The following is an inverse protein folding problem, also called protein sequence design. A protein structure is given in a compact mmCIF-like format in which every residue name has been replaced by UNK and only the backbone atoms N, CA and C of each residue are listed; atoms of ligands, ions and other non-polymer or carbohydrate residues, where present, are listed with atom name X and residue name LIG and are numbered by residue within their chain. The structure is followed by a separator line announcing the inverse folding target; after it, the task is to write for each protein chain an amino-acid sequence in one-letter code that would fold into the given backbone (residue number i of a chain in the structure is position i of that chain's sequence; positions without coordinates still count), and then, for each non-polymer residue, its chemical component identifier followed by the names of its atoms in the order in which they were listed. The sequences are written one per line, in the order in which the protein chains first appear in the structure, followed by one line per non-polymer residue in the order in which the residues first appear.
data_IF_611696572404
#
_entry.id   IF_611696572404
#
_cell.length_a   1.000
_cell.length_b   1.000
_cell.length_c   1.000
_cell.angle_alpha   90.00
_cell.angle_beta   90.00
_cell.angle_gamma   90.00
#
_symmetry.space_group_name_H-M   'P 1'
#
loop_
_entity.id
_entity.type
_entity.pdbx_description
1 polymer ?
#
# COMPACT_ATOMS: atom_id res chain seq x y z
N UNK A 1 -53.33 7.11 -53.52
CA UNK A 1 -52.16 6.72 -53.40
C UNK A 1 -51.71 7.84 -52.54
N UNK A 2 -52.41 8.95 -51.77
CA UNK A 2 -51.89 9.40 -51.04
C UNK A 2 -51.62 9.01 -49.15
N UNK A 3 -53.27 8.39 -48.54
CA UNK A 3 -53.16 7.67 -48.15
C UNK A 3 -52.11 6.79 -47.31
N UNK A 4 -51.35 5.98 -48.26
CA UNK A 4 -51.16 4.83 -48.21
C UNK A 4 -49.27 5.06 -47.61
N UNK A 5 -49.07 6.24 -48.26
CA UNK A 5 -47.45 7.13 -48.12
C UNK A 5 -47.63 7.85 -46.80
N UNK A 6 -49.00 8.38 -46.27
CA UNK A 6 -48.95 8.51 -44.53
C UNK A 6 -48.57 7.39 -43.32
N UNK A 7 -49.21 6.24 -43.70
CA UNK A 7 -49.18 4.97 -43.37
C UNK A 7 -47.51 4.60 -42.96
N UNK A 8 -46.97 4.50 -43.61
CA UNK A 8 -45.49 3.78 -43.80
C UNK A 8 -44.78 4.86 -43.00
N UNK A 9 -44.62 6.05 -43.06
CA UNK A 9 -43.42 7.19 -42.10
C UNK A 9 -43.95 7.26 -40.72
N UNK A 10 -45.22 6.73 -40.36
CA UNK A 10 -45.66 6.25 -38.84
C UNK A 10 -44.84 5.48 -38.13
N UNK A 11 -45.19 4.17 -39.23
CA UNK A 11 -44.21 2.79 -38.72
C UNK A 11 -42.74 3.19 -38.61
N UNK A 12 -42.23 3.99 -39.32
CA UNK A 12 -40.43 4.41 -39.31
C UNK A 12 -39.76 5.26 -38.51
N UNK A 13 -41.00 5.42 -37.12
CA UNK A 13 -40.91 6.43 -35.90
C UNK A 13 -40.94 5.51 -34.55
N UNK A 14 -41.05 4.41 -35.11
CA UNK A 14 -41.35 3.08 -33.67
C UNK A 14 -40.23 2.72 -33.28
N UNK A 15 -38.93 2.68 -34.27
CA UNK A 15 -38.08 1.61 -34.36
C UNK A 15 -36.61 2.04 -33.58
N UNK A 16 -36.82 3.18 -32.97
CA UNK A 16 -35.76 3.48 -32.39
C UNK A 16 -36.01 4.19 -30.94
N UNK A 17 -36.06 2.90 -30.42
CA UNK A 17 -35.85 2.48 -29.09
C UNK A 17 -34.65 1.60 -28.77
N UNK A 18 -33.61 1.40 -28.89
CA UNK A 18 -32.21 0.91 -28.83
C UNK A 18 -31.99 1.18 -26.93
N UNK A 19 -32.87 0.27 -26.32
CA UNK A 19 -32.62 0.16 -24.96
C UNK A 19 -31.01 0.12 -24.64
N UNK A 20 -29.91 1.00 -25.21
CA UNK A 20 -28.95 0.61 -24.81
C UNK A 20 -28.55 0.84 -23.41
N UNK A 21 -28.46 -0.81 -22.77
CA UNK A 21 -28.08 -0.67 -21.33
C UNK A 21 -27.55 0.24 -21.14
N UNK A 22 -27.85 0.85 -19.84
CA UNK A 22 -27.59 1.99 -19.33
C UNK A 22 -26.51 1.67 -18.22
N UNK A 23 -25.04 0.90 -18.60
CA UNK A 23 -23.92 1.09 -17.46
C UNK A 23 -24.48 2.00 -16.61
N UNK A 24 -24.97 1.50 -14.84
CA UNK A 24 -24.83 2.40 -14.28
C UNK A 24 -23.02 2.85 -14.11
N UNK A 25 -22.83 3.81 -14.35
CA UNK A 25 -21.43 4.65 -13.84
C UNK A 25 -21.88 4.91 -12.51
N UNK A 26 -20.58 3.80 -11.69
CA UNK A 26 -20.53 4.15 -10.07
C UNK A 26 -19.62 5.75 -9.84
N UNK A 27 -20.48 5.93 -9.20
CA UNK A 27 -19.93 7.23 -8.53
C UNK A 27 -18.37 7.17 -8.22
N UNK A 28 -17.17 7.95 -7.78
CA UNK A 28 -15.60 7.56 -7.22
C UNK A 28 -15.88 7.51 -5.99
N UNK A 29 -15.12 6.17 -5.22
CA UNK A 29 -15.14 6.08 -4.31
C UNK A 29 -14.21 7.00 -3.06
N UNK A 30 -14.41 7.09 -2.56
CA UNK A 30 -14.35 8.28 -1.21
C UNK A 30 -13.35 7.56 0.14
N UNK A 31 -12.38 8.43 1.06
CA UNK A 31 -11.82 8.38 2.31
C UNK A 31 -10.50 8.04 1.60
N UNK A 32 -9.65 8.30 2.55
CA UNK A 32 -8.19 8.45 2.73
C UNK A 32 -7.90 7.12 2.90
N UNK A 33 -6.40 6.69 2.57
CA UNK A 33 -5.78 5.32 2.36
C UNK A 33 -5.27 4.57 3.69
N UNK A 34 -5.27 3.32 3.64
CA UNK A 34 -5.27 3.30 5.11
C UNK A 34 -6.86 3.34 6.13
N UNK A 35 -7.35 3.15 5.51
CA UNK A 35 -9.31 3.68 6.63
C UNK A 35 -9.62 2.60 5.77
N UNK A 36 -10.72 2.07 6.86
CA UNK A 36 -11.92 0.52 6.74
C UNK A 36 -13.15 1.27 7.32
N UNK A 37 -14.25 1.11 6.90
CA UNK A 37 -15.64 1.23 7.39
C UNK A 37 -15.65 0.18 8.08
N UNK A 38 -16.32 0.06 8.72
CA UNK A 38 -16.60 -1.51 9.78
C UNK A 38 -18.47 -1.29 9.08
N UNK A 39 -19.25 -1.44 8.83
CA UNK A 39 -20.36 -1.54 9.38
C UNK A 39 -20.67 -2.90 10.16
N UNK A 40 -21.14 -2.70 11.42
CA UNK A 40 -21.64 -3.92 12.64
C UNK A 40 -22.44 -2.70 13.39
N UNK A 41 -23.12 -4.00 14.04
CA UNK A 41 -24.23 -3.21 15.01
C UNK A 41 -23.72 -3.01 16.14
N UNK A 42 -24.12 -1.80 17.01
CA UNK A 42 -23.24 -1.14 18.41
C UNK A 42 -22.91 -2.08 19.34
N UNK A 43 -23.79 -3.22 19.21
CA UNK A 43 -23.99 -4.71 20.41
C UNK A 43 -22.46 -5.26 19.75
N UNK A 44 -22.65 -5.83 18.85
CA UNK A 44 -21.56 -6.91 18.14
C UNK A 44 -19.75 -5.42 18.41
N UNK A 45 -19.82 -4.60 18.02
CA UNK A 45 -19.01 -3.10 18.27
C UNK A 45 -18.38 -3.00 19.74
N UNK A 46 -19.15 -2.98 20.51
CA UNK A 46 -18.27 -2.87 22.34
C UNK A 46 -17.92 -4.37 22.72
N UNK A 47 -18.64 -5.25 22.31
CA UNK A 47 -18.21 -6.81 22.87
C UNK A 47 -16.82 -7.58 22.19
N UNK A 48 -16.78 -8.90 22.49
CA UNK A 48 -15.85 -9.25 22.40
C UNK A 48 -15.15 -9.49 20.85
N UNK A 49 -16.38 -9.47 19.41
CA UNK A 49 -16.41 -9.23 18.13
C UNK A 49 -15.82 -7.78 17.96
N UNK A 50 -15.79 -6.52 18.77
CA UNK A 50 -15.26 -6.03 18.08
C UNK A 50 -13.78 -5.71 18.93
N UNK A 51 -14.04 -6.11 19.89
CA UNK A 51 -12.68 -6.58 20.49
C UNK A 51 -11.28 -6.97 19.60
N UNK A 52 -11.82 -8.59 18.97
CA UNK A 52 -11.30 -9.39 17.92
C UNK A 52 -11.26 -8.47 16.84
N UNK A 53 -11.74 -7.44 15.96
CA UNK A 53 -11.55 -7.04 14.76
C UNK A 53 -10.67 -5.62 14.57
N UNK A 54 -10.81 -4.92 15.97
CA UNK A 54 -9.85 -3.60 17.10
C UNK A 54 -8.56 -4.63 16.72
N UNK A 55 -8.25 -5.62 17.54
CA UNK A 55 -6.50 -5.85 17.40
C UNK A 55 -5.74 -6.62 16.08
N UNK A 56 -6.86 -6.69 14.92
CA UNK A 56 -6.32 -7.06 13.92
C UNK A 56 -6.43 -5.93 12.72
N UNK A 57 -7.27 -5.11 12.83
CA UNK A 57 -7.43 -4.28 11.85
C UNK A 57 -6.67 -2.70 12.28
N UNK A 58 -6.69 -2.38 13.37
CA UNK A 58 -5.79 -1.45 14.24
C UNK A 58 -4.31 -1.47 14.56
N UNK A 59 -4.11 -3.34 14.59
CA UNK A 59 -2.31 -3.39 15.15
C UNK A 59 -1.65 -2.70 14.66
N UNK A 60 -0.59 -2.16 15.11
CA UNK A 60 0.67 -1.57 14.99
C UNK A 60 1.30 -1.85 13.81
N UNK A 61 1.69 -0.60 12.56
CA UNK A 61 2.38 -0.87 11.47
C UNK A 61 4.49 -1.36 12.13
N UNK A 62 4.44 -2.26 11.87
CA UNK A 62 6.34 -2.56 12.48
C UNK A 62 6.62 -1.63 11.69
N UNK A 63 8.06 -0.99 12.38
CA UNK A 63 9.35 -0.07 12.33
C UNK A 63 8.81 1.22 11.86
N UNK A 64 7.92 1.63 12.87
CA UNK A 64 7.59 3.16 13.02
C UNK A 64 7.85 3.53 14.45
N UNK A 65 8.77 5.06 14.48
CA UNK A 65 9.34 5.53 15.45
C UNK A 65 7.91 5.60 16.79
N UNK A 66 7.28 5.68 16.26
CA UNK A 66 5.80 6.32 17.18
C UNK A 66 4.37 5.10 16.79
N UNK A 67 3.69 4.41 17.80
CA UNK A 67 2.68 3.44 17.56
C UNK A 67 1.98 4.20 16.54
N UNK A 68 1.63 3.20 15.18
CA UNK A 68 0.40 4.00 14.74
C UNK A 68 -0.55 2.61 13.95
N UNK A 69 -1.61 2.29 14.40
CA UNK A 69 -2.34 1.37 13.25
C UNK A 69 -2.59 1.51 12.04
N UNK A 70 -2.28 -0.12 11.84
CA UNK A 70 -1.83 0.24 9.84
C UNK A 70 -3.38 0.39 9.54
N UNK A 71 -4.81 0.25 9.91
CA UNK A 71 -5.57 1.39 8.97
C UNK A 71 -6.41 1.93 10.30
N UNK A 72 -7.00 3.23 9.85
CA UNK A 72 -7.89 4.05 10.71
C UNK A 72 -9.17 3.20 10.78
N UNK A 73 -10.23 3.27 12.06
CA UNK A 73 -11.34 2.96 11.57
C UNK A 73 -12.36 3.75 11.70
N UNK A 74 -13.62 3.37 11.29
CA UNK A 74 -14.96 4.24 11.03
C UNK A 74 -16.09 3.23 11.12
N UNK A 75 -16.44 3.13 12.54
CA UNK A 75 -17.75 2.13 12.27
C UNK A 75 -18.82 2.95 12.74
N UNK A 76 -19.53 2.06 11.90
CA UNK A 76 -21.03 2.31 11.57
C UNK A 76 -22.22 1.61 11.32
N UNK A 77 -23.22 1.88 12.39
CA UNK A 77 -24.12 0.66 12.59
C UNK A 77 -24.79 0.55 11.28
N UNK A 78 -25.42 -0.92 11.08
CA UNK A 78 -26.05 -1.23 10.16
C UNK A 78 -27.21 -0.40 9.76
N UNK A 79 -28.03 0.08 10.66
CA UNK A 79 -29.38 1.05 10.40
C UNK A 79 -29.21 2.27 9.59
N UNK A 80 -27.66 3.11 10.15
CA UNK A 80 -27.50 3.95 9.59
C UNK A 80 -26.70 3.58 8.01
N UNK A 81 -26.03 3.09 8.13
CA UNK A 81 -25.32 2.82 6.50
C UNK A 81 -25.86 3.33 5.28
N UNK A 82 -26.05 4.32 5.13
CA UNK A 82 -26.40 5.26 4.22
C UNK A 82 -25.35 5.84 3.18
N UNK A 83 -26.01 6.78 2.54
CA UNK A 83 -25.62 7.20 0.66
C UNK A 83 -24.15 8.00 1.05
N UNK A 84 -23.86 8.12 2.34
CA UNK A 84 -22.82 9.06 3.11
C UNK A 84 -21.23 8.00 2.89
N UNK A 85 -21.89 7.14 3.85
CA UNK A 85 -20.70 5.64 3.64
C UNK A 85 -20.85 4.75 2.84
N UNK A 86 -21.80 4.56 1.89
CA UNK A 86 -21.38 4.18 0.69
C UNK A 86 -20.56 3.87 -0.71
N UNK A 87 -19.76 5.10 -0.09
CA UNK A 87 -18.78 5.73 -1.27
C UNK A 87 -17.16 5.34 -0.71
N UNK A 88 -17.51 4.57 0.69
CA UNK A 88 -16.11 4.25 1.20
C UNK A 88 -15.51 3.55 0.94
N UNK A 89 -14.06 3.04 0.40
CA UNK A 89 -13.25 2.42 -0.40
C UNK A 89 -13.49 1.22 -0.02
N UNK A 90 -13.17 1.23 0.80
CA UNK A 90 -12.77 -0.02 2.33
C UNK A 90 -14.38 -0.57 2.67
N UNK A 91 -15.06 -1.39 2.68
CA UNK A 91 -16.08 -1.46 3.23
C UNK A 91 -15.75 -2.69 4.31
N UNK A 92 -16.32 -2.74 5.18
CA UNK A 92 -16.14 -4.61 6.18
C UNK A 92 -17.83 -4.46 6.72
N UNK A 93 -18.51 -5.37 6.29
CA UNK A 93 -19.82 -5.54 6.72
C UNK A 93 -19.43 -7.05 7.56
N UNK A 94 -20.24 -6.85 9.06
CA UNK A 94 -20.03 -7.73 10.47
C UNK A 94 -21.58 -8.14 10.71
N UNK A 95 -21.74 -9.16 10.45
CA UNK A 95 -23.21 -9.72 11.35
C UNK A 95 -23.37 -10.98 11.61
N UNK A 96 -24.48 -11.33 12.30
CA UNK A 96 -25.14 -12.26 12.61
C UNK A 96 -25.85 -12.96 11.96
N UNK A 97 -26.16 -13.93 11.20
CA UNK A 97 -27.06 -14.75 10.29
C UNK A 97 -27.04 -16.41 10.48
N UNK A 98 -28.19 -17.18 9.74
CA UNK A 98 -28.36 -18.29 9.67
C UNK A 98 -27.01 -19.12 9.04
N UNK A 99 -26.72 -18.62 8.13
CA UNK A 99 -25.70 -19.14 7.46
C UNK A 99 -24.31 -18.24 7.90
N UNK A 100 -23.02 -18.61 8.47
CA UNK A 100 -21.59 -18.32 7.73
C UNK A 100 -21.27 -18.35 6.67
N UNK A 101 -20.63 -16.80 6.52
CA UNK A 101 -19.71 -16.70 5.01
C UNK A 101 -18.41 -15.92 5.50
N UNK A 102 -18.02 -15.79 4.37
CA UNK A 102 -17.10 -14.84 3.99
C UNK A 102 -16.94 -14.61 2.32
N UNK A 103 -17.01 -13.29 2.24
CA UNK A 103 -16.82 -12.80 0.66
C UNK A 103 -16.42 -11.76 0.71
N UNK A 104 -15.95 -11.24 -0.74
CA UNK A 104 -15.08 -10.10 -1.63
C UNK A 104 -16.41 -10.05 -2.75
N UNK A 105 -15.94 -8.44 -2.99
CA UNK A 105 -16.70 -7.86 -3.98
C UNK A 105 -16.46 -6.38 -4.08
N UNK A 106 -15.92 -6.32 -5.29
CA UNK A 106 -15.43 -4.86 -6.13
C UNK A 106 -16.46 -4.33 -6.39
N UNK A 107 -16.49 -2.86 -6.31
CA UNK A 107 -17.05 -1.83 -6.81
C UNK A 107 -18.92 -1.86 -6.33
N UNK A 108 -19.42 -2.41 -5.00
CA UNK A 108 -20.85 -2.65 -4.95
C UNK A 108 -21.22 -0.77 -5.48
N UNK A 109 -20.96 0.17 -4.72
CA UNK A 109 -21.25 1.29 -4.34
C UNK A 109 -20.84 2.36 -5.04
N UNK A 110 -19.60 2.55 -5.20
CA UNK A 110 -18.43 2.88 -6.16
C UNK A 110 -17.52 2.55 -6.36
N UNK A 111 -16.38 3.41 -7.38
CA UNK A 111 -15.36 2.60 -7.91
C UNK A 111 -14.28 3.44 -7.50
N UNK A 112 -12.94 3.32 -7.72
CA UNK A 112 -12.73 1.70 -6.69
C UNK A 112 -12.84 1.43 -5.69
N UNK A 113 -13.70 0.69 -5.26
CA UNK A 113 -14.34 0.04 -3.98
C UNK A 113 -13.99 -1.54 -3.47
N UNK A 114 -13.86 -2.03 -2.65
CA UNK A 114 -13.24 -3.27 -1.74
C UNK A 114 -14.80 -3.40 -1.21
N UNK A 115 -15.45 -4.31 -0.60
CA UNK A 115 -16.39 -5.13 0.17
C UNK A 115 -16.33 -6.00 0.70
N UNK A 116 -15.75 -6.21 1.60
CA UNK A 116 -15.88 -7.96 2.32
C UNK A 116 -16.74 -7.90 3.49
N UNK A 117 -17.64 -8.94 3.32
CA UNK A 117 -18.89 -9.42 4.41
C UNK A 117 -17.71 -10.51 5.21
N UNK A 118 -18.23 -10.59 6.44
CA UNK A 118 -18.25 -11.78 7.49
C UNK A 118 -19.52 -12.22 8.52
N UNK A 119 -19.68 -13.52 7.80
CA UNK A 119 -21.33 -13.53 9.01
C UNK A 119 -20.83 -14.79 9.79
N UNK A 120 -21.50 -14.88 10.93
CA UNK A 120 -21.29 -15.88 12.03
C UNK A 120 -22.95 -15.95 12.76
N UNK A 121 -22.77 -17.18 13.01
CA UNK A 121 -24.08 -17.50 13.61
C UNK A 121 -24.33 -16.94 14.75
N UNK A 122 -23.40 -16.62 15.56
CA UNK A 122 -23.45 -15.98 17.15
C UNK A 122 -21.70 -15.15 16.81
N UNK A 123 -22.00 -15.09 18.28
CA UNK A 123 -20.45 -14.18 18.69
C UNK A 123 -19.50 -14.94 18.45
N UNK A 124 -19.06 -16.31 18.78
CA UNK A 124 -18.45 -17.01 18.97
C UNK A 124 -17.96 -17.43 17.25
N UNK A 125 -18.44 -18.06 16.70
CA UNK A 125 -18.69 -18.23 15.24
C UNK A 125 -17.91 -16.86 14.91
N UNK A 126 -18.60 -16.15 14.53
CA UNK A 126 -18.18 -14.45 14.18
C UNK A 126 -16.84 -14.50 14.40
N UNK A 127 -16.61 -14.47 15.69
CA UNK A 127 -14.54 -14.10 16.10
C UNK A 127 -14.24 -15.59 15.44
N UNK A 128 -14.41 -16.44 15.80
CA UNK A 128 -14.03 -17.79 14.58
C UNK A 128 -13.65 -17.33 12.72
N UNK A 129 -14.65 -16.48 12.14
CA UNK A 129 -14.49 -16.26 10.88
C UNK A 129 -13.65 -15.38 10.98
N UNK A 130 -13.86 -14.57 11.48
CA UNK A 130 -12.63 -12.89 11.91
C UNK A 130 -11.11 -13.58 12.10
N UNK A 131 -11.03 -14.53 12.37
CA UNK A 131 -9.00 -14.74 13.07
C UNK A 131 -9.23 -15.47 11.23
N UNK A 132 -10.34 -16.76 11.02
CA UNK A 132 -9.87 -17.41 10.07
C UNK A 132 -9.13 -16.51 8.55
N UNK A 133 -9.85 -15.47 8.72
CA UNK A 133 -9.90 -14.69 7.50
C UNK A 133 -9.15 -13.56 7.82
N UNK A 134 -8.31 -13.40 9.12
CA UNK A 134 -7.05 -11.97 9.53
C UNK A 134 -6.09 -11.14 8.44
N UNK A 135 -5.47 -12.31 7.75
CA UNK A 135 -4.52 -11.90 6.89
C UNK A 135 -5.53 -11.58 5.95
N UNK A 136 -6.40 -11.94 5.06
CA UNK A 136 -6.92 -11.83 3.83
C UNK A 136 -7.61 -10.37 4.15
N UNK A 137 -8.10 -10.43 5.24
CA UNK A 137 -8.80 -8.88 5.55
C UNK A 137 -7.73 -7.67 5.28
N UNK A 138 -6.45 -7.86 5.71
CA UNK A 138 -5.67 -7.18 5.68
C UNK A 138 -4.98 -6.92 4.68
N UNK A 139 -4.53 -8.13 3.41
CA UNK A 139 -4.23 -8.05 2.31
C UNK A 139 -4.78 -7.31 1.22
N UNK A 140 -5.98 -7.92 1.14
CA UNK A 140 -7.04 -7.14 0.13
C UNK A 140 -7.05 -6.29 0.36
N UNK A 141 -7.31 -5.30 1.70
CA UNK A 141 -7.67 -3.84 1.65
C UNK A 141 -6.29 -3.30 1.04
N UNK A 142 -5.10 -3.30 2.06
CA UNK A 142 -3.89 -2.41 1.46
C UNK A 142 -3.29 -2.93 -0.20
N UNK A 143 -3.80 -4.28 -0.58
CA UNK A 143 -3.44 -3.90 -2.12
C UNK A 143 -4.55 -2.99 -2.83
N UNK A 144 -5.88 -2.97 -2.65
CA UNK A 144 -6.82 -1.84 -3.15
C UNK A 144 -6.01 -0.74 -2.80
N UNK A 145 -5.69 -0.45 -1.86
CA UNK A 145 -5.00 0.88 -1.31
C UNK A 145 -3.54 1.32 -2.31
N UNK A 146 -2.95 -0.14 -1.63
CA UNK A 146 -1.52 0.30 -3.12
C UNK A 146 -1.48 0.67 -4.33
N UNK A 147 -2.99 -0.44 -5.15
CA UNK A 147 -3.06 -0.15 -6.79
C UNK A 147 -3.57 1.37 -7.00
N UNK A 148 -4.25 1.82 -5.86
CA UNK A 148 -5.01 3.41 -5.64
C UNK A 148 -3.55 4.37 -5.53
N UNK A 149 -3.01 4.62 -4.79
CA UNK A 149 -1.54 5.06 -4.71
C UNK A 149 -0.75 5.40 -5.84
N UNK A 150 -0.31 4.05 -6.14
CA UNK A 150 0.44 3.27 -7.51
C UNK A 150 -0.54 4.63 -8.56
N UNK A 151 -1.88 4.83 -9.00
CA UNK A 151 -2.49 5.28 -9.71
C UNK A 151 -2.60 6.69 -9.83
N UNK A 152 -2.48 7.26 -8.61
CA UNK A 152 -2.79 8.06 -8.41
C UNK A 152 -1.18 9.32 -8.08
N UNK A 153 -0.57 8.53 -7.44
CA UNK A 153 1.25 9.18 -7.52
C UNK A 153 2.15 8.83 -8.83
N UNK A 154 2.34 7.99 -9.06
CA UNK A 154 3.24 7.53 -10.60
C UNK A 154 2.57 7.64 -11.53
N UNK A 155 1.50 8.32 -12.18
CA UNK A 155 1.00 9.11 -13.22
C UNK A 155 1.95 9.22 -14.04
N UNK A 156 2.60 10.83 -13.42
CA UNK A 156 3.55 10.97 -14.22
C UNK A 156 4.87 10.91 -13.13
N UNK A 157 5.82 10.36 -13.98
CA UNK A 157 7.22 9.88 -13.11
C UNK A 157 8.28 9.96 -14.24
N UNK A 158 9.66 9.99 -13.59
CA UNK A 158 10.78 10.08 -14.37
C UNK A 158 10.82 9.16 -15.36
N UNK A 159 11.49 9.77 -16.24
CA UNK A 159 11.85 8.44 -17.80
C UNK A 159 13.03 7.93 -16.93
N UNK A 160 13.06 6.04 -16.94
CA UNK A 160 13.99 5.87 -16.19
C UNK A 160 15.52 5.94 -17.52
N UNK A 161 15.15 6.38 -18.95
CA UNK A 161 16.37 6.73 -19.73
C UNK A 161 16.66 7.45 -19.61
N UNK A 162 16.31 8.17 -18.73
CA UNK A 162 17.35 9.73 -18.33
C UNK A 162 18.27 9.32 -16.60
N UNK A 163 18.18 8.24 -15.89
CA UNK A 163 18.27 7.72 -14.71
C UNK A 163 19.49 6.79 -14.82
N UNK A 164 21.06 6.72 -14.75
CA UNK A 164 21.80 6.39 -15.14
C UNK A 164 21.98 4.75 -14.42
N UNK A 165 21.65 5.11 -13.27
CA UNK A 165 21.74 3.94 -12.45
C UNK A 165 20.55 2.70 -12.53
N UNK A 166 19.61 2.86 -12.83
CA UNK A 166 18.07 2.77 -13.55
C UNK A 166 18.22 1.87 -14.81
N UNK A 167 18.90 2.46 -15.61
CA UNK A 167 19.36 1.72 -16.68
C UNK A 167 20.47 0.93 -16.77
N UNK A 168 21.71 0.93 -15.84
CA UNK A 168 22.57 0.16 -15.69
C UNK A 168 22.46 -1.32 -15.01
N UNK A 169 20.88 -0.73 -13.97
CA UNK A 169 20.81 -2.12 -13.48
C UNK A 169 19.64 -3.16 -14.07
N UNK A 170 19.05 -2.35 -15.36
CA UNK A 170 18.37 -2.82 -16.53
C UNK A 170 16.78 -2.99 -15.64
N UNK A 171 16.73 -1.92 -14.51
CA UNK A 171 15.32 -2.01 -14.03
C UNK A 171 14.61 -1.32 -14.00
N UNK A 172 13.06 -1.29 -14.36
CA UNK A 172 12.12 -0.08 -14.08
C UNK A 172 11.58 0.33 -12.36
N UNK A 173 11.55 1.73 -12.29
CA UNK A 173 10.89 1.89 -10.87
C UNK A 173 9.97 3.25 -11.45
N UNK A 174 8.58 2.84 -10.81
CA UNK A 174 8.15 4.60 -11.32
C UNK A 174 8.10 5.89 -10.25
N UNK A 175 9.70 6.15 -10.46
CA UNK A 175 9.54 7.57 -9.16
C UNK A 175 8.62 8.55 -9.41
N UNK A 176 7.85 9.45 -9.02
CA UNK A 176 7.29 10.46 -9.21
C UNK A 176 7.80 11.48 -9.18
N UNK A 177 7.33 12.80 -10.31
CA UNK A 177 8.20 13.81 -11.14
C UNK A 177 8.60 14.63 -9.86
N UNK A 178 7.77 14.66 -8.53
CA UNK A 178 7.63 15.57 -7.61
C UNK A 178 8.82 15.05 -6.87
N UNK A 179 9.63 13.93 -6.85
CA UNK A 179 11.06 12.99 -6.21
C UNK A 179 12.06 14.26 -7.19
N UNK A 180 13.25 14.90 -6.40
CA UNK A 180 14.22 15.00 -6.93
C UNK A 180 15.65 14.04 -7.24
N UNK A 181 16.02 14.33 -7.95
CA UNK A 181 17.58 13.03 -8.44
C UNK A 181 18.31 13.90 -7.01
N UNK A 182 18.77 13.31 -6.06
CA UNK A 182 20.01 13.40 -5.32
C UNK A 182 21.45 13.14 -5.63
N UNK A 183 21.23 11.72 -6.03
CA UNK A 183 22.42 10.93 -6.54
C UNK A 183 22.36 9.94 -7.58
N UNK A 184 23.20 9.94 -8.71
CA UNK A 184 23.20 8.88 -9.69
C UNK A 184 24.13 8.79 -10.12
N UNK A 185 24.88 8.04 -9.40
CA UNK A 185 26.36 7.50 -9.71
C UNK A 185 26.44 6.23 -10.66
N UNK A 186 25.19 5.69 -10.96
CA UNK A 186 25.25 4.49 -12.06
C UNK A 186 25.50 3.14 -11.14
N UNK A 187 25.74 3.09 -10.14
CA UNK A 187 25.72 1.60 -9.08
C UNK A 187 24.83 1.98 -8.32
N UNK A 188 24.45 3.48 -7.47
CA UNK A 188 24.28 3.96 -6.40
C UNK A 188 22.62 4.81 -7.06
N UNK A 189 21.55 5.08 -6.54
CA UNK A 189 20.25 6.13 -6.80
C UNK A 189 19.69 6.40 -5.49
N UNK A 190 19.64 7.56 -5.47
CA UNK A 190 18.91 8.88 -4.17
C UNK A 190 18.02 9.63 -5.02
N UNK A 191 17.14 9.30 -4.82
CA UNK A 191 15.72 10.56 -4.99
C UNK A 191 15.08 11.00 -3.44
N UNK A 192 14.61 12.12 -3.38
CA UNK A 192 14.21 13.09 -2.24
C UNK A 192 13.29 13.73 -2.79
N UNK A 193 11.56 13.88 -2.20
CA UNK A 193 10.81 14.57 -2.08
C UNK A 193 10.75 15.12 -0.40
N UNK A 194 10.83 16.40 -0.72
CA UNK A 194 10.47 17.56 0.54
C UNK A 194 8.84 17.39 0.73
N UNK A 195 8.58 17.45 2.06
CA UNK A 195 7.09 17.17 2.52
C UNK A 195 7.43 18.33 3.79
N UNK A 196 5.86 18.87 4.18
CA UNK A 196 5.90 20.05 5.13
C UNK A 196 7.15 19.80 6.62
N UNK A 197 7.02 18.65 6.79
CA UNK A 197 8.10 18.33 8.14
C UNK A 197 8.55 17.73 8.02
N UNK A 198 9.94 17.41 7.11
CA UNK A 198 10.88 16.72 6.61
C UNK A 198 10.93 16.06 5.16
N UNK A 199 10.94 15.12 5.01
CA UNK A 199 11.62 14.39 3.57
C UNK A 199 10.89 12.81 3.27
N UNK A 200 10.41 12.12 2.23
CA UNK A 200 10.82 11.00 1.65
C UNK A 200 11.70 10.87 0.89
N UNK A 201 12.41 10.00 1.04
CA UNK A 201 13.89 9.04 -0.01
C UNK A 201 13.34 8.03 -0.33
N UNK A 202 13.89 7.53 -1.33
CA UNK A 202 14.08 6.42 -2.03
C UNK A 202 15.28 6.28 -2.97
N UNK A 203 15.71 5.28 -2.45
CA UNK A 203 17.76 4.79 -3.03
C UNK A 203 17.27 3.18 -3.61
N UNK A 204 18.51 3.05 -4.65
CA UNK A 204 18.54 1.52 -5.58
C UNK A 204 19.78 1.23 -5.45
N UNK A 205 20.11 -0.08 -5.19
CA UNK A 205 21.59 0.01 -5.55
C UNK A 205 21.37 -2.02 -6.04
N UNK A 206 22.89 -2.55 -6.03
CA UNK A 206 22.80 -3.84 -6.38
C UNK A 206 23.84 -4.05 -5.44
N UNK A 207 23.97 -5.21 -4.84
CA UNK A 207 24.58 -6.42 -4.23
C UNK A 207 25.35 -7.77 -4.85
N UNK A 208 26.05 -8.35 -4.46
CA UNK A 208 26.84 -9.57 -5.18
C UNK A 208 25.76 -10.49 -4.52
N UNK A 209 24.98 -11.48 -5.13
CA UNK A 209 24.36 -13.05 -4.96
C UNK A 209 25.05 -13.72 -4.24
N UNK A 210 24.68 -13.32 -2.64
CA UNK A 210 24.91 -14.32 -1.88
C UNK A 210 24.45 -15.86 -1.52
N UNK A 211 25.01 -16.70 -0.62
CA UNK A 211 24.08 -17.67 -0.21
C UNK A 211 22.79 -17.19 0.53
N UNK A 212 21.71 -18.01 0.34
CA UNK A 212 20.37 -17.90 0.88
C UNK A 212 20.18 -17.41 2.87
N UNK A 213 20.77 -18.49 3.21
CA UNK A 213 21.23 -18.24 4.92
C UNK A 213 21.94 -16.80 5.14
N UNK A 214 22.61 -16.12 4.34
CA UNK A 214 23.52 -14.98 4.46
C UNK A 214 23.16 -14.30 4.34
N UNK A 215 21.84 -14.07 3.86
CA UNK A 215 21.26 -13.06 3.15
C UNK A 215 20.89 -12.04 4.16
N UNK A 216 19.96 -12.47 4.99
CA UNK A 216 19.35 -12.03 5.89
C UNK A 216 19.93 -12.12 7.21
N UNK A 217 20.78 -12.58 7.34
CA UNK A 217 22.11 -11.97 8.62
C UNK A 217 22.60 -10.97 8.35
N UNK A 218 22.78 -10.61 6.76
CA UNK A 218 23.79 -9.54 6.05
C UNK A 218 23.22 -7.92 6.12
N UNK A 219 21.80 -8.21 5.91
CA UNK A 219 20.96 -7.00 5.37
C UNK A 219 21.20 -6.09 5.93
N UNK A 220 21.25 -5.68 7.05
CA UNK A 220 21.32 -4.96 8.07
C UNK A 220 22.86 -4.47 8.12
N UNK A 221 24.27 -5.03 8.42
CA UNK A 221 25.47 -4.81 7.86
C UNK A 221 25.87 -4.12 6.35
N UNK A 222 25.07 -4.78 5.32
CA UNK A 222 25.17 -4.38 4.40
C UNK A 222 24.70 -2.65 3.84
N UNK A 223 23.37 -2.86 4.26
CA UNK A 223 22.62 -1.37 4.11
C UNK A 223 23.06 -0.33 5.22
N UNK A 224 24.15 -0.68 6.22
CA UNK A 224 24.74 0.25 6.90
C UNK A 224 26.00 0.67 6.36
N UNK A 225 26.43 0.06 5.62
CA UNK A 225 27.50 0.23 4.32
C UNK A 225 27.43 1.36 3.64
N UNK A 226 26.04 0.98 2.86
CA UNK A 226 26.03 1.68 1.82
C UNK A 226 25.19 3.27 2.79
N UNK A 227 24.87 3.10 3.71
CA UNK A 227 24.37 4.67 4.52
C UNK A 227 26.04 5.43 4.81
N UNK A 228 26.26 4.92 5.29
CA UNK A 228 27.95 5.03 5.55
C UNK A 228 28.70 5.63 4.41
N UNK A 229 28.51 5.49 3.04
CA UNK A 229 29.37 5.52 1.80
C UNK A 229 28.88 6.52 0.97
N UNK A 230 26.96 6.58 1.23
CA UNK A 230 26.32 7.50 0.04
C UNK A 230 25.21 8.19 0.35
N UNK A 231 24.76 8.49 1.42
CA UNK A 231 23.68 8.98 2.67
C UNK A 231 24.53 9.90 3.79
N UNK A 232 24.90 10.63 3.77
CA UNK A 232 25.84 11.82 4.61
C UNK A 232 24.53 12.25 5.61
N UNK A 233 24.98 12.64 6.56
CA UNK A 233 24.35 13.15 7.83
C UNK A 233 24.32 14.57 7.71
N UNK A 234 23.79 15.85 8.21
CA UNK A 234 24.23 17.45 8.56
C UNK A 234 25.32 17.50 8.74
N UNK A 235 26.08 16.60 10.39
CA UNK A 235 27.31 17.20 10.70
C UNK A 235 28.34 16.55 10.06
N UNK A 236 29.79 17.06 9.93
CA UNK A 236 30.90 16.84 9.14
C UNK A 236 31.48 15.29 10.00
N UNK A 237 31.18 14.23 9.24
CA UNK A 237 31.61 12.64 9.64
C UNK A 237 30.09 11.57 9.65
N UNK A 238 29.29 12.78 9.86
CA UNK A 238 28.13 11.52 10.40
C UNK A 238 27.32 11.10 8.93
N UNK A 239 26.64 9.90 9.49
CA UNK A 239 25.99 9.74 7.75
C UNK A 239 24.75 8.43 8.48
N UNK A 240 24.13 7.84 7.81
CA UNK A 240 22.69 7.13 8.33
C UNK A 240 23.18 5.57 8.09
N UNK A 241 22.97 5.02 9.66
CA UNK A 241 22.63 3.77 9.74
C UNK A 241 21.62 2.73 10.04
N UNK A 242 21.40 1.72 10.58
CA UNK A 242 20.54 1.31 11.00
C UNK A 242 20.17 1.85 13.19
N UNK A 243 19.27 1.67 13.18
CA UNK A 243 18.71 2.02 14.85
C UNK A 243 19.52 0.77 15.88
N UNK A 244 20.21 1.29 16.24
CA UNK A 244 20.98 -0.42 16.96
C UNK A 244 19.38 -0.64 18.18
N UNK A 245 18.82 0.08 18.75
CA UNK A 245 17.81 -0.23 19.71
C UNK A 245 17.02 -0.44 19.28
N UNK A 246 16.54 -0.67 17.92
CA UNK A 246 15.62 -1.35 17.40
C UNK A 246 15.91 -2.74 16.51
N UNK A 247 15.41 -3.37 16.50
CA UNK A 247 16.15 -5.08 16.03
C UNK A 247 14.74 -4.83 14.58
N UNK A 248 15.29 -4.98 13.61
CA UNK A 248 14.29 -4.56 12.44
C UNK A 248 13.85 -5.90 11.85
N UNK A 249 12.23 -6.04 11.44
CA UNK A 249 11.89 -6.62 11.12
C UNK A 249 12.02 -7.66 9.69
N UNK A 250 12.53 -8.48 9.30
CA UNK A 250 12.73 -9.15 8.15
C UNK A 250 11.65 -10.34 7.75
N UNK A 251 10.94 -10.12 6.61
CA UNK A 251 10.44 -11.77 6.43
C UNK A 251 10.35 -11.47 4.99
N UNK A 252 10.36 -12.70 4.31
CA UNK A 252 10.54 -13.66 3.76
C UNK A 252 8.82 -13.01 2.43
N UNK A 253 9.17 -12.84 1.26
CA UNK A 253 8.08 -12.79 0.14
C UNK A 253 8.44 -12.64 -1.24
N UNK A 254 7.29 -11.99 -1.81
CA UNK A 254 7.62 -11.57 -3.13
C UNK A 254 7.79 -10.79 -3.65
N UNK A 255 8.16 -9.99 -4.46
CA UNK A 255 8.07 -8.55 -5.48
C UNK A 255 7.73 -8.70 -6.66
N UNK A 256 6.95 -9.17 -7.54
CA UNK A 256 6.30 -8.84 -8.65
C UNK A 256 6.83 -10.18 -9.58
N UNK A 257 6.34 -11.29 -8.83
CA UNK A 257 7.29 -12.79 -8.81
C UNK A 257 8.56 -12.96 -8.95
N UNK A 258 9.41 -12.44 -7.85
CA UNK A 258 10.90 -12.82 -8.06
C UNK A 258 10.73 -12.55 -6.19
N UNK A 259 11.51 -13.95 -5.89
CA UNK A 259 11.87 -14.27 -3.98
C UNK A 259 12.25 -13.00 -3.99
N UNK A 260 11.55 -12.52 -2.48
CA UNK A 260 12.71 -11.26 -1.85
C UNK A 260 12.12 -11.45 0.00
N UNK A 261 13.32 -10.31 0.07
CA UNK A 261 13.11 -10.14 1.68
C UNK A 261 12.19 -8.55 1.75
N UNK A 262 11.44 -8.79 2.75
CA UNK A 262 10.74 -7.18 3.16
C UNK A 262 11.57 -7.10 4.49
N UNK A 263 12.58 -5.71 5.08
CA UNK A 263 12.92 -5.66 6.28
C UNK A 263 12.30 -4.33 6.16
N UNK A 264 11.75 -4.07 7.38
CA UNK A 264 11.62 -2.57 8.65
C UNK A 264 11.73 -2.61 9.48
N UNK A 265 12.55 -1.40 9.76
CA UNK A 265 13.42 -0.71 10.67
C UNK A 265 13.12 0.39 10.87
N UNK A 266 14.15 0.85 12.06
CA UNK A 266 14.44 2.74 12.12
C UNK A 266 16.26 3.00 11.51
N UNK A 267 16.18 3.76 11.14
CA UNK A 267 17.30 4.40 10.71
C UNK A 267 17.64 5.77 12.19
N UNK A 268 18.54 5.87 11.59
CA UNK A 268 19.12 6.89 12.63
C UNK A 268 20.60 7.44 11.74
N UNK A 269 21.26 8.70 12.35
CA UNK A 269 22.45 9.51 11.48
C UNK A 269 23.12 9.27 12.96
N UNK A 270 24.59 8.70 12.56
CA UNK A 270 25.31 8.41 13.63
C UNK A 270 25.85 10.22 13.74
N UNK A 271 26.29 10.23 14.81
CA UNK A 271 26.67 11.31 15.99
C UNK A 271 25.81 12.70 15.56
N UNK A 272 24.15 12.37 15.03
CA UNK A 272 23.57 13.70 15.20
C UNK A 272 21.65 12.78 15.40
N UNK A 273 21.05 13.73 15.93
CA UNK A 273 19.79 13.29 16.08
C UNK A 273 18.43 13.28 14.98
N UNK A 274 19.00 13.09 13.72
CA UNK A 274 18.32 12.82 12.71
C UNK A 274 17.57 11.04 12.75
N UNK A 275 16.61 11.08 12.95
CA UNK A 275 16.06 9.34 12.82
C UNK A 275 14.69 9.44 12.16
N UNK A 276 14.07 7.71 11.80
CA UNK A 276 12.99 7.73 11.23
C UNK A 276 12.56 6.08 10.61
N UNK A 277 11.41 6.07 9.77
CA UNK A 277 11.15 4.45 9.48
C UNK A 277 11.65 4.05 7.81
N UNK A 278 12.34 3.02 8.01
CA UNK A 278 12.51 2.74 6.47
C UNK A 278 11.70 1.17 6.19
N UNK A 279 11.62 1.06 4.95
CA UNK A 279 11.30 -0.05 4.30
C UNK A 279 12.18 -0.78 2.96
N UNK A 280 12.57 -1.69 3.62
CA UNK A 280 13.90 -2.30 2.57
C UNK A 280 13.24 -3.31 1.92
N UNK A 281 13.55 -3.76 0.60
CA UNK A 281 13.01 -4.99 -0.55
C UNK A 281 14.62 -5.57 -1.03
N UNK A 282 14.92 -6.36 -0.54
CA UNK A 282 16.50 -7.17 -1.13
C UNK A 282 15.84 -8.07 -1.84
N UNK A 283 15.96 -7.87 -3.37
CA UNK A 283 15.55 -9.08 -4.18
C UNK A 283 15.91 -9.75 -4.80
N UNK A 284 16.07 -11.43 -4.92
CA UNK A 284 17.08 -12.36 -5.25
C UNK A 284 16.85 -12.49 -6.82
N UNK A 285 18.14 -11.05 -7.57
CA UNK A 285 17.80 -11.67 -9.25
C UNK A 285 18.86 -12.55 -9.67
N UNK A 286 18.42 -14.16 -9.66
CA UNK A 286 19.68 -15.11 -9.97
C UNK A 286 20.08 -14.79 -11.02
N UNK A 287 18.96 -14.68 -12.10
CA UNK A 287 19.18 -14.07 -13.77
C UNK A 287 20.64 -13.25 -14.05
N UNK A 288 20.60 -12.48 -13.16
CA UNK A 288 21.84 -11.32 -13.27
C UNK A 288 23.22 -11.59 -12.11
N UNK A 289 22.64 -12.52 -11.28
CA UNK A 289 23.62 -12.71 -10.72
C UNK A 289 23.94 -12.08 -9.27
N UNK A 290 22.76 -11.73 -8.68
CA UNK A 290 22.76 -10.21 -8.17
C UNK A 290 21.36 -10.06 -6.85
N UNK A 291 22.14 -9.47 -5.52
CA UNK A 291 21.04 -8.79 -5.12
C UNK A 291 20.52 -7.17 -5.37
N UNK A 292 19.16 -7.44 -5.78
CA UNK A 292 18.68 -5.93 -5.83
C UNK A 292 17.93 -4.96 -4.84
N UNK A 293 18.64 -3.94 -4.31
CA UNK A 293 17.84 -3.54 -2.88
C UNK A 293 17.26 -2.07 -3.64
N UNK A 294 16.04 -2.37 -2.92
CA UNK A 294 15.45 -0.73 -2.80
C UNK A 294 14.93 -0.54 -2.07
N UNK A 295 14.92 0.43 -1.46
CA UNK A 295 14.07 0.95 -0.10
C UNK A 295 13.85 2.49 -0.02
N UNK A 296 12.78 2.49 0.73
CA UNK A 296 12.18 4.10 1.16
C UNK A 296 12.32 4.22 2.41
N UNK A 297 12.54 5.34 3.26
CA UNK A 297 12.88 5.98 3.99
C UNK A 297 12.52 7.21 4.33
N UNK A 298 11.67 7.85 5.67
CA UNK A 298 11.06 8.53 6.04
C UNK A 298 11.84 9.66 7.04
N UNK A 299 12.48 10.98 6.97
CA UNK A 299 12.34 11.81 7.92
C UNK A 299 11.14 12.77 8.32
N UNK A 300 10.58 12.49 9.21
CA UNK A 300 9.48 13.55 9.66
C UNK A 300 9.33 13.77 11.17
N UNK A 301 9.98 14.33 11.81
CA UNK A 301 9.79 14.62 13.03
C UNK A 301 8.79 15.17 13.55
N UNK A 302 8.16 14.78 15.14
CA UNK A 302 6.40 15.06 15.28
C UNK A 302 5.17 14.47 14.49
N UNK A 303 5.54 14.35 13.22
CA UNK A 303 4.17 14.03 12.64
C UNK A 303 4.20 12.30 12.06
N UNK A 304 3.10 11.79 11.92
CA UNK A 304 2.51 10.55 11.74
C UNK A 304 3.41 10.16 10.33
N UNK A 305 4.11 9.05 10.34
CA UNK A 305 4.75 8.33 9.21
C UNK A 305 4.06 7.56 8.85
N UNK A 306 3.02 6.54 9.08
CA UNK A 306 2.55 5.18 8.50
C UNK A 306 2.19 5.93 6.71
N UNK A 307 1.04 6.91 6.46
CA UNK A 307 0.77 7.40 5.01
C UNK A 307 1.82 7.81 4.50
N UNK A 308 3.10 8.05 4.79
CA UNK A 308 4.15 8.36 3.99
C UNK A 308 4.84 6.78 3.95
N UNK A 309 4.85 6.38 4.93
CA UNK A 309 5.97 4.77 4.67
C UNK A 309 4.72 4.30 3.76
N UNK A 310 3.45 3.91 3.63
CA UNK A 310 2.66 3.30 2.67
C UNK A 310 2.91 4.37 1.01
N UNK A 311 3.36 5.64 1.30
CA UNK A 311 3.16 5.81 -0.18
C UNK A 311 4.34 5.55 -1.20
N UNK A 312 5.63 5.17 0.28
CA UNK A 312 6.84 4.48 -0.43
C UNK A 312 6.55 3.31 -0.70
N UNK A 313 6.11 2.59 0.10
CA UNK A 313 5.46 1.19 -0.19
C UNK A 313 5.14 1.06 -1.78
N UNK A 314 4.01 1.69 -1.66
CA UNK A 314 3.63 1.33 -3.55
C UNK A 314 4.55 2.04 -4.20
N UNK A 315 5.45 2.90 -4.52
CA UNK A 315 6.17 2.98 -5.27
C UNK A 315 7.15 2.14 -5.30
N UNK A 316 7.97 1.88 -4.53
CA UNK A 316 9.01 0.15 -4.81
C UNK A 316 7.94 -0.42 -5.10
N UNK A 317 6.88 -0.82 -4.60
CA UNK A 317 5.85 -2.22 -5.28
C UNK A 317 5.51 -1.80 -6.66
N UNK A 318 6.25 -0.52 -7.35
CA UNK A 318 6.26 -0.46 -9.41
C UNK A 318 7.37 -1.29 -9.84
N UNK A 319 8.34 -1.93 -8.94
CA UNK A 319 9.68 -2.37 -9.76
C UNK A 319 9.62 -3.34 -10.23
N UNK A 320 9.83 -3.65 -11.93
CA UNK A 320 10.31 -4.07 -12.46
C UNK A 320 11.80 -4.64 -13.00
N UNK A 321 11.90 -5.89 -13.25
CA UNK A 321 13.19 -6.21 -13.53
C UNK A 321 12.92 -6.89 -14.43
#
# INVERSE_FOLDING_TARGET
MRTLLTISIVFLLLSSCNKKNATLTLVGSTGSINHVTIVINNDLWIGSVGDSLREIIAAPVLGLPQEENQFSITQVPAKTFGRIFKTSRNLLFIGISNKEGYGVKKDLYATPQIGMTILGKDNASLIEQINAHKEEIISVFKKGDIKLSQRKRTKDHWNIKNIKTLSNLGIQLKIPKNYSLVDDTGDFLWFRHDIAKGSMNIIAYALPLTEYDSIVNNIVAERDTIGKKYIPGPSDGSYMVTEAAYTPFTKQTELNGKPSYETRGKWEVKNDFMAGPFLNYTVVDKTNNRLLVIEGFTYAPSIKKRDYMFELEAILKTLKI
#
